data_IF_720337239738
#
_entry.id   IF_720337239738
#
_cell.length_a   1.000
_cell.length_b   1.000
_cell.length_c   1.000
_cell.angle_alpha   90.00
_cell.angle_beta   90.00
_cell.angle_gamma   90.00
#
_symmetry.space_group_name_H-M   'P 1'
#
loop_
_entity.id
_entity.type
_entity.pdbx_description
1 polymer ?
#
# COMPACT_ATOMS: atom_id res chain seq x y z
N UNK A 1 17.53 18.07 28.80
CA UNK A 1 18.27 16.31 28.19
C UNK A 1 16.79 15.95 28.48
N UNK A 2 16.27 15.69 27.26
CA UNK A 2 15.30 14.23 27.41
C UNK A 2 15.32 13.33 25.89
N UNK A 3 16.05 12.58 26.09
CA UNK A 3 16.13 10.97 25.14
C UNK A 3 14.80 10.77 25.00
N UNK A 4 13.91 10.57 24.36
CA UNK A 4 12.73 10.11 24.15
C UNK A 4 13.36 8.81 24.03
N UNK A 5 13.18 7.81 24.98
CA UNK A 5 14.14 6.42 25.42
C UNK A 5 13.44 5.60 24.97
N UNK A 6 13.44 5.48 23.51
CA UNK A 6 12.86 4.44 22.45
C UNK A 6 13.96 3.25 22.65
N UNK A 7 13.41 1.92 23.10
CA UNK A 7 14.39 0.92 23.33
C UNK A 7 14.30 0.30 21.75
N UNK A 8 15.55 -0.38 21.18
CA UNK A 8 15.93 -0.46 19.63
C UNK A 8 14.78 -1.65 19.66
N UNK A 9 13.84 -1.34 18.78
CA UNK A 9 12.61 -2.24 17.95
C UNK A 9 11.27 -2.65 18.78
N UNK A 10 11.36 -1.27 19.84
CA UNK A 10 10.23 -0.85 19.73
C UNK A 10 9.27 -0.01 18.96
N UNK A 11 7.76 -0.17 18.55
CA UNK A 11 6.95 0.66 17.90
C UNK A 11 7.03 2.43 18.15
N UNK A 12 7.06 2.79 17.40
CA UNK A 12 7.16 4.70 17.46
C UNK A 12 5.73 4.79 18.22
N UNK A 13 5.75 5.98 18.79
CA UNK A 13 4.20 6.52 19.55
C UNK A 13 2.77 5.20 19.81
N UNK A 14 3.59 4.13 20.19
CA UNK A 14 2.93 3.55 21.15
C UNK A 14 3.75 3.42 22.44
N UNK A 15 1.91 2.90 23.56
CA UNK A 15 2.50 2.47 25.02
C UNK A 15 2.62 0.94 25.01
N UNK A 16 3.84 0.49 25.53
CA UNK A 16 3.60 -1.18 25.71
C UNK A 16 3.36 -1.10 27.27
N UNK A 17 2.10 -2.29 27.40
CA UNK A 17 1.67 -2.80 28.64
C UNK A 17 2.14 -3.65 29.32
N UNK A 18 1.72 -4.49 30.70
CA UNK A 18 2.16 -5.09 31.29
C UNK A 18 2.32 -6.11 30.31
N UNK A 19 3.28 -6.97 30.45
CA UNK A 19 3.33 -8.36 30.12
C UNK A 19 2.20 -9.30 30.69
N UNK A 20 1.61 -10.15 29.97
CA UNK A 20 0.71 -11.07 30.79
C UNK A 20 0.83 -12.69 29.88
N UNK A 21 0.83 -13.55 30.23
CA UNK A 21 0.56 -14.77 29.55
C UNK A 21 -0.74 -15.29 29.11
N UNK A 22 -0.84 -15.51 27.60
CA UNK A 22 -2.29 -15.43 26.65
C UNK A 22 -2.24 -17.34 26.16
N UNK A 23 -2.99 -17.84 26.33
CA UNK A 23 -3.23 -19.28 25.55
C UNK A 23 -3.36 -18.33 24.13
N UNK A 24 -2.93 -18.82 22.89
CA UNK A 24 -3.18 -18.50 21.53
C UNK A 24 -2.71 -20.28 20.94
N UNK A 25 -3.60 -19.83 19.62
CA UNK A 25 -3.48 -21.38 19.01
C UNK A 25 -2.50 -22.19 18.96
N UNK A 26 -1.29 -21.29 19.26
CA UNK A 26 0.16 -22.13 18.68
C UNK A 26 0.61 -21.73 20.24
N UNK A 27 -0.41 -22.24 21.29
CA UNK A 27 0.26 -22.69 22.79
C UNK A 27 0.39 -21.27 23.43
N UNK A 28 1.25 -21.67 24.70
CA UNK A 28 1.20 -20.34 26.03
C UNK A 28 2.04 -19.33 25.29
N UNK A 29 2.15 -18.66 25.50
CA UNK A 29 2.78 -17.37 25.27
C UNK A 29 2.50 -15.61 26.15
N UNK A 30 4.20 -15.41 26.53
CA UNK A 30 3.88 -14.12 27.31
C UNK A 30 3.45 -12.93 26.26
N UNK A 31 2.92 -12.19 26.37
CA UNK A 31 2.38 -11.02 25.34
C UNK A 31 2.54 -9.88 26.22
N UNK A 32 2.46 -8.88 25.38
CA UNK A 32 2.11 -7.39 26.08
C UNK A 32 1.62 -6.42 25.24
N UNK A 33 0.05 -6.25 25.62
CA UNK A 33 -1.10 -5.60 24.62
C UNK A 33 -0.31 -3.75 24.47
N UNK A 34 -0.19 -3.75 23.14
CA UNK A 34 0.02 -2.41 22.42
C UNK A 34 -1.12 -1.29 22.57
N UNK A 35 -0.85 0.32 23.04
CA UNK A 35 -1.81 1.40 22.74
C UNK A 35 -1.43 2.16 22.14
N UNK A 36 -2.11 3.16 21.45
CA UNK A 36 -1.53 4.02 20.59
C UNK A 36 -1.48 4.98 22.29
N UNK A 37 -0.27 5.97 21.75
CA UNK A 37 0.38 6.78 22.68
C UNK A 37 -0.41 8.03 22.51
N UNK A 38 -1.34 8.58 21.61
CA UNK A 38 -2.11 9.65 21.14
C UNK A 38 -3.59 9.22 22.02
N UNK A 39 -4.11 8.52 21.42
CA UNK A 39 -5.51 7.75 21.75
C UNK A 39 -6.35 7.01 22.26
N UNK A 40 -5.38 5.94 23.39
CA UNK A 40 -5.23 5.44 23.81
C UNK A 40 -5.44 4.14 23.47
N UNK A 41 -6.48 3.77 22.11
CA UNK A 41 -6.50 2.96 21.56
C UNK A 41 -6.11 1.18 21.39
N UNK A 42 -6.07 0.34 22.17
CA UNK A 42 -5.50 -0.97 21.62
C UNK A 42 -5.52 -1.20 20.38
N UNK A 43 -4.11 -0.87 19.84
CA UNK A 43 -3.45 -1.58 18.66
C UNK A 43 -2.90 -2.65 18.25
N UNK A 44 -2.77 -3.92 19.16
CA UNK A 44 -2.53 -4.99 19.10
C UNK A 44 -1.83 -5.68 20.26
N UNK A 45 -0.75 -6.26 20.15
CA UNK A 45 0.17 -7.00 21.04
C UNK A 45 1.52 -7.24 20.80
N UNK A 46 2.49 -7.41 21.49
CA UNK A 46 4.06 -7.77 21.14
C UNK A 46 4.16 -9.12 22.17
N UNK A 47 4.97 -9.70 21.55
CA UNK A 47 5.17 -11.14 21.74
C UNK A 47 6.84 -10.83 22.82
N UNK A 48 6.64 -11.32 23.81
CA UNK A 48 7.68 -10.51 24.91
C UNK A 48 8.29 -12.18 25.37
N UNK A 49 7.81 -13.31 25.36
CA UNK A 49 8.38 -14.47 25.79
C UNK A 49 7.31 -15.91 24.98
N UNK A 50 8.15 -16.65 24.83
CA UNK A 50 7.55 -17.99 24.32
C UNK A 50 8.09 -19.42 25.10
N UNK A 51 6.88 -19.74 25.64
CA UNK A 51 7.31 -20.97 26.30
C UNK A 51 8.04 -22.16 25.19
N UNK A 52 7.66 -22.00 24.48
CA UNK A 52 8.34 -23.19 23.29
C UNK A 52 9.08 -23.09 22.60
N UNK A 53 10.70 -23.59 22.49
CA UNK A 53 12.16 -22.77 21.77
C UNK A 53 11.75 -22.68 19.81
N UNK A 54 10.14 -23.50 19.62
CA UNK A 54 9.89 -23.61 18.30
C UNK A 54 9.05 -22.00 17.73
N UNK A 55 8.75 -21.61 18.98
CA UNK A 55 7.87 -20.40 18.77
C UNK A 55 8.92 -18.92 19.10
N UNK A 56 10.23 -19.38 19.55
CA UNK A 56 10.41 -18.01 20.20
C UNK A 56 10.97 -16.98 19.09
N UNK A 57 10.97 -17.45 17.66
CA UNK A 57 11.10 -16.80 16.40
C UNK A 57 10.14 -15.15 16.35
N UNK A 58 9.22 -15.52 16.90
CA UNK A 58 7.99 -14.71 17.32
C UNK A 58 8.37 -13.46 18.27
N UNK A 59 9.34 -14.22 19.27
CA UNK A 59 9.66 -12.83 20.27
C UNK A 59 9.87 -11.28 19.31
N UNK A 60 9.48 -10.64 20.17
CA UNK A 60 9.95 -9.10 19.47
C UNK A 60 9.26 -8.74 18.08
N UNK A 61 8.62 -10.00 17.88
CA UNK A 61 7.36 -9.57 16.32
C UNK A 61 6.17 -8.48 17.56
N UNK A 62 5.14 -8.19 16.48
CA UNK A 62 3.78 -7.56 16.76
C UNK A 62 3.11 -7.82 16.26
N UNK A 63 1.85 -8.08 16.74
CA UNK A 63 0.72 -7.97 15.78
C UNK A 63 -0.38 -6.78 16.27
N UNK A 64 -0.93 -6.62 14.92
CA UNK A 64 -1.89 -5.15 15.31
C UNK A 64 -3.02 -5.76 14.42
N UNK A 65 -4.18 -4.97 14.63
CA UNK A 65 -5.39 -5.44 14.81
C UNK A 65 -5.74 -4.35 13.23
N UNK A 66 -6.18 -5.02 12.05
CA UNK A 66 -6.11 -4.66 10.79
C UNK A 66 -7.10 -2.93 10.57
N UNK A 67 -8.14 -3.28 11.69
CA UNK A 67 -9.09 -2.56 11.94
C UNK A 67 -8.86 -1.13 12.46
N UNK A 68 -7.76 -1.47 12.99
CA UNK A 68 -6.77 -0.03 13.57
C UNK A 68 -5.89 0.57 13.09
N UNK A 69 -5.72 -0.36 12.34
CA UNK A 69 -3.98 0.05 11.58
C UNK A 69 -4.46 0.58 9.98
N UNK A 70 -4.17 2.36 9.29
CA UNK A 70 -4.34 2.31 7.98
C UNK A 70 -2.55 1.59 7.66
N UNK A 71 -2.48 0.62 6.53
CA UNK A 71 -1.57 0.89 5.74
C UNK A 71 -1.25 1.90 4.65
N UNK A 72 -0.80 3.03 5.73
CA UNK A 72 -0.72 4.76 5.05
C UNK A 72 -1.06 5.52 5.11
N UNK A 73 -0.92 6.54 5.74
CA UNK A 73 -1.57 7.45 6.00
C UNK A 73 -0.50 8.05 5.05
N UNK A 74 -1.47 8.07 3.74
CA UNK A 74 -1.15 8.91 2.28
C UNK A 74 -1.90 10.59 2.60
N UNK A 75 -0.24 11.19 3.37
CA UNK A 75 -0.90 12.99 3.34
C UNK A 75 -1.13 13.20 1.79
N UNK A 76 -2.79 12.49 1.70
CA UNK A 76 -2.89 12.27 0.31
C UNK A 76 -3.66 14.10 0.13
N UNK A 77 -2.53 14.59 -0.50
CA UNK A 77 -2.94 16.11 -0.95
C UNK A 77 -3.33 15.98 -2.55
N UNK A 78 -4.19 14.74 -2.55
CA UNK A 78 -4.59 14.19 -3.93
C UNK A 78 -6.18 13.05 -4.14
N UNK A 79 -6.78 13.61 -3.54
CA UNK A 79 -8.24 13.41 -3.55
C UNK A 79 -9.06 14.88 -3.57
N UNK A 80 -8.92 15.07 -4.83
CA UNK A 80 -10.02 16.30 -5.18
C UNK A 80 -10.68 15.91 -6.42
N UNK A 81 -11.56 15.26 -6.44
CA UNK A 81 -12.41 14.83 -7.89
C UNK A 81 -13.88 15.86 -7.28
N UNK A 82 -13.78 17.67 -8.05
CA UNK A 82 -14.54 17.89 -8.31
C UNK A 82 -14.27 19.46 -8.87
N UNK A 83 -13.95 19.75 -10.03
CA UNK A 83 -14.95 20.63 -10.77
C UNK A 83 -14.74 22.07 -10.12
N UNK A 84 -13.87 23.14 -11.14
CA UNK A 84 -13.80 24.70 -11.19
C UNK A 84 -12.69 25.51 -11.98
N UNK A 85 -11.88 25.18 -13.00
CA UNK A 85 -11.96 26.10 -14.11
C UNK A 85 -10.10 26.64 -13.54
N UNK A 86 -9.38 26.37 -14.61
CA UNK A 86 -9.59 26.64 -16.01
C UNK A 86 -7.80 27.15 -16.76
N UNK A 87 -7.26 26.10 -17.50
CA UNK A 87 -6.37 26.34 -18.60
C UNK A 87 -6.07 25.38 -19.42
N UNK A 88 -5.93 25.72 -20.75
CA UNK A 88 -6.89 25.58 -22.16
C UNK A 88 -6.75 24.30 -22.60
N UNK A 89 -8.01 24.06 -23.32
CA UNK A 89 -8.35 22.95 -24.19
C UNK A 89 -6.51 22.59 -25.38
N UNK A 90 -6.83 20.77 -25.34
CA UNK A 90 -6.74 20.33 -26.42
C UNK A 90 -6.70 18.95 -26.08
N UNK A 91 -7.92 18.31 -26.15
CA UNK A 91 -8.65 17.23 -26.71
C UNK A 91 -7.41 15.52 -26.17
N UNK A 92 -7.14 15.66 -25.02
CA UNK A 92 -6.75 14.09 -24.50
C UNK A 92 -8.54 13.70 -24.02
N UNK A 93 -8.96 12.65 -25.60
CA UNK A 93 -10.37 11.90 -25.33
C UNK A 93 -9.63 10.68 -24.36
N UNK A 94 -10.58 10.53 -23.61
CA UNK A 94 -10.31 9.31 -22.63
C UNK A 94 -10.07 7.85 -23.33
N UNK A 95 -8.78 7.55 -24.48
CA UNK A 95 -8.44 6.68 -24.63
C UNK A 95 -8.56 5.32 -23.87
N UNK A 96 -9.92 5.00 -24.37
CA UNK A 96 -10.17 3.34 -24.24
C UNK A 96 -9.39 2.07 -24.33
N UNK A 97 -8.90 1.06 -23.47
CA UNK A 97 -8.72 -0.32 -24.32
C UNK A 97 -9.17 -0.86 -25.12
N UNK A 98 -8.45 -1.16 -26.30
CA UNK A 98 -9.31 -1.85 -27.24
C UNK A 98 -9.05 -2.96 -27.67
N UNK A 99 -9.66 -3.82 -26.91
CA UNK A 99 -9.90 -5.20 -26.53
C UNK A 99 -9.49 -5.97 -28.11
N UNK A 100 -10.00 -4.99 -28.91
CA UNK A 100 -9.43 -6.27 -30.59
C UNK A 100 -8.28 -5.93 -31.26
N UNK A 101 -7.30 -4.67 -30.86
CA UNK A 101 -6.09 -4.73 -31.00
C UNK A 101 -5.24 -5.61 -29.95
N UNK A 102 -4.86 -6.76 -30.87
CA UNK A 102 -4.03 -7.61 -30.04
C UNK A 102 -2.24 -6.69 -29.96
N UNK A 103 -2.13 -6.03 -29.99
CA UNK A 103 -0.86 -4.78 -29.37
C UNK A 103 -1.14 -4.49 -28.47
N UNK A 104 -2.63 -3.67 -28.32
CA UNK A 104 -3.07 -3.42 -26.58
C UNK A 104 -3.02 -4.46 -25.71
N UNK A 105 -3.66 -5.55 -26.42
CA UNK A 105 -3.88 -6.48 -25.57
C UNK A 105 -2.23 -7.26 -24.72
N UNK A 106 -1.36 -7.26 -25.72
CA UNK A 106 0.02 -7.39 -25.11
C UNK A 106 0.73 -6.93 -24.14
N UNK A 107 0.41 -5.23 -24.42
CA UNK A 107 1.09 -4.23 -23.58
C UNK A 107 0.29 -4.16 -22.43
N UNK A 108 -1.35 -4.48 -22.34
CA UNK A 108 -1.88 -4.27 -21.31
C UNK A 108 -1.30 -5.50 -20.24
N UNK A 109 -1.21 -6.44 -20.84
CA UNK A 109 -0.43 -7.88 -20.15
C UNK A 109 0.77 -7.73 -19.43
N UNK A 110 1.81 -6.82 -20.33
CA UNK A 110 3.34 -6.81 -19.94
C UNK A 110 3.03 -5.33 -19.33
N UNK A 111 2.32 -4.74 -18.95
CA UNK A 111 2.49 -3.49 -18.01
C UNK A 111 2.66 -2.22 -18.64
N UNK A 112 2.53 -2.48 -19.94
CA UNK A 112 3.84 -1.32 -20.10
C UNK A 112 2.27 -0.47 -21.24
N UNK A 113 1.16 -1.00 -20.76
CA UNK A 113 0.15 0.00 -21.94
C UNK A 113 0.08 1.09 -21.24
N UNK A 114 -0.35 2.15 -22.03
CA UNK A 114 -0.65 3.72 -21.51
C UNK A 114 -1.66 4.59 -23.00
N UNK A 115 -2.55 5.14 -22.41
CA UNK A 115 -3.73 5.82 -23.15
C UNK A 115 -2.68 6.60 -24.46
N UNK A 116 -1.54 7.04 -23.89
CA UNK A 116 -0.76 8.01 -24.69
C UNK A 116 0.05 7.18 -25.58
N UNK A 117 0.41 6.12 -25.26
CA UNK A 117 1.10 5.14 -25.89
C UNK A 117 -0.17 4.21 -27.27
N UNK A 118 -1.23 3.85 -26.81
CA UNK A 118 -2.30 3.55 -27.55
C UNK A 118 -2.79 4.38 -28.79
N UNK A 119 -2.59 5.69 -28.31
CA UNK A 119 -3.09 6.86 -29.03
C UNK A 119 -1.99 7.20 -30.00
N UNK A 120 -0.68 6.96 -29.80
CA UNK A 120 0.16 6.69 -30.44
C UNK A 120 0.85 5.50 -31.11
N UNK A 121 0.17 4.59 -31.30
CA UNK A 121 0.04 3.74 -31.71
C UNK A 121 -1.14 4.07 -32.76
N UNK A 122 -2.03 4.13 -32.45
CA UNK A 122 -3.40 4.38 -33.28
C UNK A 122 -2.94 5.67 -34.46
N UNK A 123 -2.83 6.40 -34.30
CA UNK A 123 -1.95 7.61 -34.70
C UNK A 123 -0.70 6.94 -36.21
N UNK A 124 0.35 6.72 -35.46
CA UNK A 124 0.88 5.51 -36.32
C UNK A 124 0.43 4.70 -37.77
N UNK A 125 -0.91 3.69 -37.22
CA UNK A 125 -1.51 3.19 -37.82
C UNK A 125 -2.38 4.00 -39.28
N UNK A 126 -2.85 4.80 -38.72
CA UNK A 126 -3.90 6.18 -38.76
C UNK A 126 -3.21 6.79 -40.44
N UNK A 127 -1.84 6.80 -40.30
CA UNK A 127 -0.54 7.26 -41.21
C UNK A 127 0.07 6.36 -42.14
N UNK A 128 0.28 5.09 -41.70
CA UNK A 128 1.65 4.10 -42.16
C UNK A 128 0.72 3.54 -43.23
N UNK A 129 -0.53 3.61 -44.02
CA UNK A 129 -0.84 3.16 -45.42
C UNK A 129 -1.30 4.16 -46.52
N UNK A 130 0.58 4.77 -47.18
CA UNK A 130 0.64 5.31 -47.93
C UNK A 130 1.24 4.64 -49.14
N UNK A 131 0.56 3.63 -49.72
CA UNK A 131 1.04 2.78 -50.74
C UNK A 131 1.90 3.83 -51.32
N UNK A 132 3.01 3.77 -51.74
CA UNK A 132 4.28 4.18 -52.56
C UNK A 132 4.22 3.22 -53.52
N UNK A 133 3.65 2.73 -54.44
CA UNK A 133 3.95 2.10 -55.29
C UNK A 133 3.20 2.82 -56.75
N UNK A 134 3.76 4.04 -57.22
CA UNK A 134 3.01 4.69 -58.57
C UNK A 134 4.71 4.72 -58.87
#
# INVERSE_FOLDING_TARGET
MSATGWKEGDLPNTLTHKAHARQLVTGAHTVSDISCRSCGSVLGWKYVDAAEDSQKYKVGKFILETKRIVKGAEWDESMNEEDNGMVPDKNDQDIEFDSQDEDECEDLFSGIWTPQLAAKRRKRRAYGDVDLTA
#
